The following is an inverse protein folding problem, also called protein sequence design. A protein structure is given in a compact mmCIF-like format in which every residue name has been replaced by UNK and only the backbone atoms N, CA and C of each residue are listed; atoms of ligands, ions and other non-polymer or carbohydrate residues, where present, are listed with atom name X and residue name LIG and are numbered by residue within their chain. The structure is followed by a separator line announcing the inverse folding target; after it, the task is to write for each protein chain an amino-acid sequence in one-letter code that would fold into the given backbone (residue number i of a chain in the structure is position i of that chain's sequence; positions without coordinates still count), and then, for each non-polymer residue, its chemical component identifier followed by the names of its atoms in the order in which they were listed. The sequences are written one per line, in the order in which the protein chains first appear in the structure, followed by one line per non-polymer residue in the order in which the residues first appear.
data_IF_605721560938
#
_entry.id   IF_605721560938
#
_cell.length_a   1.000
_cell.length_b   1.000
_cell.length_c   1.000
_cell.angle_alpha   90.00
_cell.angle_beta   90.00
_cell.angle_gamma   90.00
#
_symmetry.space_group_name_H-M   'P 1'
#
loop_
_entity.id
_entity.type
_entity.pdbx_description
1 polymer ?
#
# COMPACT_ATOMS: atom_id res chain seq x y z
N UNK A 1 11.46 15.24 -45.75
CA UNK A 1 12.04 15.89 -44.58
C UNK A 1 10.80 15.55 -43.20
N UNK A 2 10.82 14.65 -42.62
CA UNK A 2 11.51 13.93 -42.01
C UNK A 2 11.27 14.49 -40.41
N UNK A 3 10.44 14.23 -39.55
CA UNK A 3 10.70 14.73 -37.93
C UNK A 3 9.47 13.79 -37.52
N UNK A 4 9.95 12.54 -36.65
CA UNK A 4 10.87 12.01 -35.66
C UNK A 4 9.30 11.60 -34.58
N UNK A 5 8.65 10.10 -34.67
CA UNK A 5 7.96 9.99 -33.48
C UNK A 5 8.89 10.20 -32.35
N UNK A 6 8.07 10.42 -31.40
CA UNK A 6 7.82 10.47 -29.67
C UNK A 6 7.46 9.21 -29.22
N UNK A 7 8.33 8.43 -28.79
CA UNK A 7 7.34 6.99 -27.82
C UNK A 7 7.83 7.78 -26.59
N UNK A 8 6.16 7.91 -26.34
CA UNK A 8 6.26 8.35 -24.40
C UNK A 8 5.46 7.06 -24.37
N UNK A 9 6.10 5.66 -23.95
CA UNK A 9 6.17 4.17 -23.15
C UNK A 9 6.35 5.02 -21.86
N UNK A 10 5.40 5.38 -21.01
CA UNK A 10 5.34 5.95 -19.70
C UNK A 10 4.09 5.26 -18.59
N UNK A 11 3.80 3.74 -19.45
CA UNK A 11 3.15 2.83 -18.75
C UNK A 11 3.64 3.65 -16.82
N UNK A 12 3.28 4.54 -16.30
CA UNK A 12 3.09 4.64 -15.09
C UNK A 12 2.00 3.95 -14.50
N UNK A 13 2.39 2.45 -14.05
CA UNK A 13 1.81 1.56 -13.27
C UNK A 13 1.05 2.61 -12.59
N UNK A 14 -0.10 2.46 -12.13
CA UNK A 14 -1.15 3.58 -11.19
C UNK A 14 -0.79 2.51 -9.94
N UNK A 15 -0.57 3.43 -9.23
CA UNK A 15 0.05 2.88 -7.91
C UNK A 15 -1.56 2.45 -7.32
N UNK A 16 -2.02 1.37 -7.16
CA UNK A 16 -3.59 0.95 -6.47
C UNK A 16 -3.64 1.41 -5.23
N UNK A 17 -4.40 2.56 -4.72
CA UNK A 17 -4.11 3.36 -3.97
C UNK A 17 -5.75 2.40 -3.39
N UNK A 18 -4.69 1.68 -2.18
CA UNK A 18 -6.52 0.92 -1.75
C UNK A 18 -6.74 1.30 -0.75
N UNK A 19 -7.61 1.92 -1.01
CA UNK A 19 -8.92 2.46 0.28
C UNK A 19 -9.94 1.44 1.12
N UNK A 20 -9.27 1.07 2.62
CA UNK A 20 -10.43 0.18 3.23
C UNK A 20 -11.13 1.05 4.17
N UNK A 21 -12.38 1.06 4.33
CA UNK A 21 -13.27 1.15 5.27
C UNK A 21 -13.13 0.41 6.50
N UNK A 22 -12.23 1.14 7.28
CA UNK A 22 -12.42 0.79 8.56
C UNK A 22 -13.05 1.47 9.95
N UNK A 23 -13.28 0.96 10.95
CA UNK A 23 -14.10 1.63 12.03
C UNK A 23 -13.30 2.84 12.39
N UNK A 24 -13.69 3.72 12.98
CA UNK A 24 -12.77 5.21 13.33
C UNK A 24 -11.54 4.79 14.87
N UNK A 25 -12.09 4.13 15.64
CA UNK A 25 -11.52 3.67 16.48
C UNK A 25 -10.31 2.41 16.08
N UNK A 26 -10.60 1.87 15.54
CA UNK A 26 -9.60 1.28 15.08
C UNK A 26 -8.29 1.62 14.37
N UNK A 27 -9.00 3.15 13.01
CA UNK A 27 -7.79 3.67 12.33
C UNK A 27 -7.22 4.50 13.64
N UNK A 28 -7.76 4.85 14.74
CA UNK A 28 -7.04 6.09 15.71
C UNK A 28 -6.21 4.95 16.13
N UNK A 29 -6.07 3.52 16.61
CA UNK A 29 -5.12 2.77 17.32
C UNK A 29 -4.17 2.31 16.47
N UNK A 30 -4.21 2.16 15.41
CA UNK A 30 -3.34 1.89 13.93
C UNK A 30 -2.74 3.15 13.91
N UNK A 31 -2.83 4.15 13.83
CA UNK A 31 -2.63 5.31 13.73
C UNK A 31 -1.18 5.51 15.10
N UNK A 32 -1.88 5.54 16.48
CA UNK A 32 -0.96 5.01 17.39
C UNK A 32 0.43 4.78 17.11
N UNK A 33 0.31 3.33 17.06
CA UNK A 33 1.06 2.10 16.50
C UNK A 33 2.14 2.85 15.72
N UNK A 34 1.69 3.55 14.44
CA UNK A 34 2.57 3.69 13.37
C UNK A 34 3.39 4.89 14.16
N UNK A 35 3.32 5.33 14.65
CA UNK A 35 3.71 7.04 15.59
C UNK A 35 4.58 6.21 15.94
N UNK A 36 4.23 4.87 17.22
CA UNK A 36 5.40 4.23 18.24
C UNK A 36 6.22 3.33 17.53
N UNK A 37 5.93 2.89 16.51
CA UNK A 37 6.82 2.41 15.49
C UNK A 37 7.46 2.74 14.54
N UNK A 38 7.83 4.43 14.74
CA UNK A 38 8.18 5.06 13.76
C UNK A 38 8.14 4.62 12.52
N UNK A 39 7.27 4.05 11.70
CA UNK A 39 6.79 3.16 10.47
C UNK A 39 5.35 4.82 10.04
N UNK A 40 5.11 3.94 8.50
CA UNK A 40 3.85 4.28 7.99
C UNK A 40 2.55 3.60 8.30
N UNK A 41 1.26 3.75 8.78
CA UNK A 41 -0.05 3.08 8.37
C UNK A 41 -0.03 1.60 7.64
N UNK A 42 0.22 2.10 6.23
CA UNK A 42 -0.12 0.70 4.95
C UNK A 42 1.38 0.16 5.51
N UNK A 43 2.91 0.35 6.07
CA UNK A 43 3.66 -0.50 6.01
C UNK A 43 3.17 -1.72 7.59
N UNK A 44 2.93 -1.06 8.15
CA UNK A 44 1.78 -1.97 9.21
C UNK A 44 0.26 -2.98 8.94
N UNK A 45 0.33 -2.45 7.70
CA UNK A 45 -1.15 -3.33 7.62
C UNK A 45 -0.35 -4.08 6.56
N UNK A 46 0.09 -3.97 5.70
CA UNK A 46 1.15 -4.66 4.82
C UNK A 46 1.87 -6.36 5.59
N UNK A 47 2.45 -5.60 6.90
CA UNK A 47 3.05 -6.44 7.76
C UNK A 47 1.84 -7.50 8.09
N UNK A 48 1.15 -6.86 8.52
CA UNK A 48 0.16 -8.17 9.35
C UNK A 48 -0.42 -8.77 8.42
N UNK A 49 -0.84 -7.84 7.15
CA UNK A 49 -1.62 -8.91 6.20
C UNK A 49 -0.63 -10.38 5.36
N UNK A 50 0.66 -9.82 5.73
CA UNK A 50 1.74 -10.86 5.12
C UNK A 50 1.59 -11.70 5.97
N UNK A 51 1.44 -11.41 7.82
CA UNK A 51 2.00 -12.47 8.63
C UNK A 51 0.47 -13.10 9.15
N UNK A 52 -0.69 -12.72 8.35
CA UNK A 52 -1.74 -13.57 8.75
C UNK A 52 -1.97 -14.08 7.61
N UNK A 53 -1.37 -14.19 5.98
CA UNK A 53 -1.17 -14.90 4.99
C UNK A 53 -0.37 -16.17 4.88
N UNK A 54 0.87 -15.97 6.30
CA UNK A 54 1.85 -16.67 6.18
C UNK A 54 1.19 -17.74 7.11
N UNK A 55 0.47 -17.62 7.95
CA UNK A 55 0.19 -18.24 9.34
C UNK A 55 -1.29 -19.09 8.51
N UNK A 56 -1.89 -18.76 7.42
CA UNK A 56 -3.18 -19.58 7.51
C UNK A 56 -2.86 -20.24 5.78
N UNK A 57 -1.74 -20.12 5.47
CA UNK A 57 -1.35 -21.34 4.85
C UNK A 57 -2.40 -21.12 3.20
N UNK A 58 -2.54 -19.83 2.94
CA UNK A 58 -2.94 -20.01 1.00
C UNK A 58 -1.48 -19.37 0.16
N UNK A 59 -0.28 -19.42 0.69
CA UNK A 59 1.24 -19.03 0.16
C UNK A 59 1.86 -20.15 1.30
#
# INVERSE_FOLDING_TARGET
MGRKSSPSASTSSPNKVFGARMDPELAKKLKILAVKKETQVYKLLEEAITDYLKKNKKI
#
